data_IF_298000520007
#
_entry.id   IF_298000520007
#
_cell.length_a   1.000
_cell.length_b   1.000
_cell.length_c   1.000
_cell.angle_alpha   90.00
_cell.angle_beta   90.00
_cell.angle_gamma   90.00
#
_symmetry.space_group_name_H-M   'P 1'
#
loop_
_entity.id
_entity.type
_entity.pdbx_description
1 polymer ?
#
# COMPACT_ATOMS: atom_id res chain seq x y z
N UNK A 1 11.80 -2.44 34.90
CA UNK A 1 12.75 -3.28 33.97
C UNK A 1 12.72 -2.07 32.91
N UNK A 2 13.71 -1.62 32.23
CA UNK A 2 13.93 -0.41 31.72
C UNK A 2 14.12 -0.48 30.19
N UNK A 3 13.44 0.10 29.19
CA UNK A 3 13.47 -0.02 27.83
C UNK A 3 14.74 0.17 27.00
N UNK A 4 16.11 0.15 27.94
CA UNK A 4 17.33 -0.32 28.17
C UNK A 4 17.73 -1.88 27.61
N UNK A 5 16.52 -2.93 27.66
CA UNK A 5 17.22 -4.02 27.47
C UNK A 5 16.67 -4.46 26.15
N UNK A 6 15.69 -3.71 25.36
CA UNK A 6 15.03 -4.03 24.26
C UNK A 6 16.46 -3.57 23.20
N UNK A 7 16.91 -2.25 23.43
CA UNK A 7 17.81 -1.75 22.58
C UNK A 7 19.27 -3.23 22.38
N UNK A 8 19.20 -3.34 23.54
CA UNK A 8 20.62 -4.15 23.77
C UNK A 8 20.50 -5.81 22.94
N UNK A 9 19.20 -6.64 22.54
CA UNK A 9 18.88 -7.39 22.29
C UNK A 9 18.68 -7.55 20.57
N UNK A 10 18.53 -6.26 19.57
CA UNK A 10 18.14 -6.29 18.10
C UNK A 10 19.76 -5.56 17.60
N UNK A 11 20.99 -5.05 18.92
CA UNK A 11 22.08 -5.13 18.30
C UNK A 11 23.22 -6.46 18.43
N UNK A 12 22.12 -7.41 18.60
CA UNK A 12 23.12 -8.55 18.13
C UNK A 12 23.18 -9.50 16.83
N UNK A 13 23.06 -8.29 15.73
CA UNK A 13 23.60 -9.05 14.65
C UNK A 13 25.11 -8.14 14.38
N UNK A 14 25.84 -8.15 15.44
CA UNK A 14 27.14 -7.59 15.46
C UNK A 14 27.97 -8.70 14.04
N UNK A 15 27.51 -8.43 13.23
CA UNK A 15 28.07 -9.22 11.87
C UNK A 15 29.98 -8.63 12.10
N UNK A 16 30.80 -9.53 12.80
CA UNK A 16 32.33 -9.47 12.51
C UNK A 16 32.85 -9.04 11.15
N UNK A 17 32.84 -8.16 10.94
CA UNK A 17 33.78 -7.38 10.22
C UNK A 17 34.81 -6.81 10.85
N UNK A 18 36.42 -7.69 10.19
CA UNK A 18 37.87 -6.95 10.23
C UNK A 18 38.97 -8.38 9.95
N UNK A 19 39.45 -8.14 8.99
CA UNK A 19 40.10 -7.00 8.20
C UNK A 19 40.90 -7.37 6.79
N UNK A 20 40.30 -7.39 6.01
CA UNK A 20 41.42 -7.26 4.71
C UNK A 20 41.17 -6.11 4.19
N UNK A 21 42.47 -5.22 4.24
CA UNK A 21 42.54 -3.65 4.07
C UNK A 21 42.90 -3.75 2.37
N UNK A 22 41.78 -3.68 1.81
CA UNK A 22 41.41 -2.74 0.61
C UNK A 22 39.98 -2.51 -0.18
N UNK A 23 39.71 -0.69 -0.02
CA UNK A 23 38.83 -0.28 -0.52
C UNK A 23 38.02 -0.15 -1.33
N UNK A 24 36.30 0.19 -0.68
CA UNK A 24 35.73 1.36 -1.13
C UNK A 24 34.49 0.40 0.07
N UNK A 25 33.80 1.34 0.73
CA UNK A 25 32.55 1.28 1.10
C UNK A 25 31.61 1.44 0.15
N UNK A 26 30.65 0.33 -0.31
CA UNK A 26 29.91 0.66 -1.38
C UNK A 26 28.69 1.25 -0.17
N UNK A 27 28.16 2.79 -0.37
CA UNK A 27 27.08 3.08 0.24
C UNK A 27 25.59 2.42 -0.40
N UNK A 28 25.89 1.80 -1.47
CA UNK A 28 24.90 0.93 -1.92
C UNK A 28 24.54 -0.56 -1.52
N UNK A 29 25.04 -1.18 -0.55
CA UNK A 29 24.89 -1.96 0.52
C UNK A 29 23.56 -1.88 1.76
N UNK A 30 24.31 -0.40 1.94
CA UNK A 30 23.63 0.17 3.22
C UNK A 30 22.46 1.06 3.44
N UNK A 31 21.87 1.28 1.54
CA UNK A 31 20.66 1.51 1.08
C UNK A 31 19.29 0.39 1.10
N UNK A 32 20.11 -0.89 1.08
CA UNK A 32 19.17 -2.18 0.84
C UNK A 32 19.03 -2.33 2.01
N UNK A 33 19.40 -2.32 3.03
CA UNK A 33 19.57 -2.65 4.70
C UNK A 33 17.96 -1.97 5.45
N UNK A 34 18.06 -0.39 4.71
CA UNK A 34 16.85 0.52 5.18
C UNK A 34 15.87 0.38 4.28
N UNK A 35 15.38 -0.62 3.62
CA UNK A 35 14.17 -0.96 2.85
C UNK A 35 13.36 -1.57 3.85
N UNK A 36 12.83 -0.88 4.86
CA UNK A 36 12.04 -1.88 5.87
C UNK A 36 10.97 -2.15 4.95
N UNK A 37 10.69 -4.00 4.28
CA UNK A 37 10.22 -4.06 3.82
C UNK A 37 8.53 -4.55 4.61
N UNK A 38 8.24 -3.42 4.26
CA UNK A 38 6.90 -3.80 5.95
C UNK A 38 6.30 -4.71 4.83
N UNK A 39 5.79 -6.05 5.55
CA UNK A 39 5.11 -6.85 4.80
C UNK A 39 3.96 -6.59 4.34
N UNK A 40 3.71 -6.98 3.52
CA UNK A 40 1.96 -6.18 3.45
C UNK A 40 0.92 -7.04 4.00
N UNK A 41 -0.02 -6.21 4.21
CA UNK A 41 -1.12 -7.01 5.04
C UNK A 41 -1.77 -7.75 3.75
N UNK A 42 -2.21 -8.90 3.57
CA UNK A 42 -2.36 -9.38 2.70
C UNK A 42 -4.37 -10.09 2.69
N UNK A 43 -5.37 -9.84 1.93
CA UNK A 43 -6.59 -9.95 1.80
C UNK A 43 -7.27 -10.99 1.10
N UNK A 44 -6.57 -12.11 1.27
CA UNK A 44 -7.57 -13.10 0.25
C UNK A 44 -8.71 -13.61 -0.51
N UNK A 45 -8.58 -14.06 -1.02
CA UNK A 45 -10.16 -14.08 -2.05
C UNK A 45 -11.09 -14.87 -1.39
N UNK A 46 -10.77 -15.18 -0.37
CA UNK A 46 -11.65 -16.26 0.55
C UNK A 46 -12.38 -15.30 2.02
N UNK A 47 -11.71 -14.30 1.87
CA UNK A 47 -12.38 -13.08 3.03
C UNK A 47 -13.63 -12.35 2.74
N UNK A 48 -14.63 -12.42 3.23
CA UNK A 48 -15.51 -11.05 2.73
C UNK A 48 -15.32 -10.29 4.20
N UNK A 49 -15.19 -9.10 4.42
CA UNK A 49 -14.78 -8.01 5.08
C UNK A 49 -15.71 -7.56 5.14
N UNK A 50 -16.70 -6.98 6.33
CA UNK A 50 -17.59 -6.03 6.40
C UNK A 50 -17.96 -4.86 7.75
N UNK A 51 -17.63 -3.55 7.23
CA UNK A 51 -17.13 -2.56 8.26
C UNK A 51 -15.96 -1.96 7.70
N UNK A 52 -15.18 -1.24 8.85
CA UNK A 52 -13.82 -0.40 9.07
C UNK A 52 -12.75 -0.87 9.01
N UNK A 53 -11.39 -0.87 8.37
CA UNK A 53 -10.37 -1.01 8.15
C UNK A 53 -9.59 -0.41 8.07
N UNK A 54 -8.64 -0.36 9.30
CA UNK A 54 -7.62 0.78 9.37
C UNK A 54 -6.29 0.03 9.46
N UNK A 55 -5.21 0.80 8.66
CA UNK A 55 -3.83 0.16 8.17
C UNK A 55 -3.16 1.70 8.19
N UNK A 56 -2.40 1.67 9.16
CA UNK A 56 -0.47 2.42 8.53
C UNK A 56 0.84 1.74 7.72
N UNK A 57 0.24 0.86 7.04
CA UNK A 57 1.21 0.04 6.43
C UNK A 57 0.63 0.09 4.59
N UNK A 58 1.18 -1.00 4.30
CA UNK A 58 0.41 -1.33 2.74
C UNK A 58 -0.26 -2.49 3.18
N UNK A 59 -1.25 -2.57 2.68
CA UNK A 59 -2.95 -3.25 2.21
C UNK A 59 -3.10 -4.40 1.06
N UNK A 60 -2.88 -5.38 0.33
CA UNK A 60 -3.58 -6.01 -0.61
C UNK A 60 -4.88 -6.92 -0.70
N UNK A 61 -5.42 -6.15 -1.44
CA UNK A 61 -6.51 -7.06 -1.30
C UNK A 61 -6.92 -7.42 -2.39
N UNK A 62 -7.17 -8.81 -2.14
CA UNK A 62 -7.52 -10.05 -3.27
C UNK A 62 -9.01 -10.30 -3.34
N UNK A 63 -9.43 -10.16 -1.86
CA UNK A 63 -11.16 -10.61 -1.39
C UNK A 63 -11.78 -9.37 -1.44
N UNK A 64 -13.17 -9.70 -0.94
CA UNK A 64 -14.04 -8.63 -0.69
C UNK A 64 -14.69 -8.29 0.29
N UNK A 65 -14.58 -6.35 0.07
CA UNK A 65 -14.32 -5.62 1.35
C UNK A 65 -15.91 -4.73 1.12
N UNK A 66 -16.85 -4.60 2.30
CA UNK A 66 -18.10 -3.39 2.06
C UNK A 66 -17.96 -2.99 3.17
N UNK A 67 -17.41 -1.57 2.94
CA UNK A 67 -17.42 -0.77 4.04
C UNK A 67 -16.41 0.64 3.65
N UNK A 68 -15.86 0.74 5.06
CA UNK A 68 -14.66 2.22 5.00
C UNK A 68 -13.43 1.44 4.97
N UNK A 69 -12.28 1.80 4.40
CA UNK A 69 -10.77 1.04 4.58
C UNK A 69 -9.86 2.74 4.36
N UNK A 70 -9.28 2.93 5.51
CA UNK A 70 -8.24 4.11 5.53
C UNK A 70 -6.74 3.20 5.87
N UNK A 71 -6.38 3.65 5.27
CA UNK A 71 -4.73 3.07 4.50
C UNK A 71 -3.53 4.31 4.36
N UNK A 72 -2.71 3.95 4.36
CA UNK A 72 -1.19 4.93 4.05
C UNK A 72 -1.43 3.96 2.29
N UNK A 73 -0.96 3.05 1.77
CA UNK A 73 -0.46 2.54 0.40
C UNK A 73 -1.65 1.19 0.34
N UNK A 74 -2.71 1.22 -0.24
CA UNK A 74 -3.62 0.08 -0.77
C UNK A 74 -3.50 -0.49 -2.13
N UNK A 75 -3.56 -1.39 -2.47
CA UNK A 75 -3.62 -2.50 -3.43
C UNK A 75 -4.85 -3.10 -3.69
N UNK A 76 -5.43 -2.44 -4.98
CA UNK A 76 -7.27 -3.28 -4.86
C UNK A 76 -6.44 -4.45 -6.34
N UNK A 77 -6.26 -5.62 -6.05
CA UNK A 77 -5.69 -7.03 -6.85
C UNK A 77 -6.80 -7.08 -7.96
N UNK A 78 -6.71 -7.47 -8.74
CA UNK A 78 -7.67 -8.16 -9.94
C UNK A 78 -8.85 -8.95 -9.42
N UNK A 79 -8.74 -9.80 -8.98
CA UNK A 79 -9.94 -10.22 -8.36
C UNK A 79 -10.39 -10.27 -7.09
N UNK A 80 -10.08 -8.56 -6.34
CA UNK A 80 -10.44 -7.91 -5.36
C UNK A 80 -11.63 -7.23 -5.55
N UNK A 81 -12.74 -7.28 -4.63
CA UNK A 81 -13.98 -6.56 -4.91
C UNK A 81 -13.74 -5.63 -3.73
N UNK A 82 -14.18 -3.86 -4.39
CA UNK A 82 -14.07 -2.85 -2.66
C UNK A 82 -15.45 -2.38 -2.94
N UNK A 83 -16.52 -2.40 -2.06
CA UNK A 83 -17.22 -1.39 -2.14
C UNK A 83 -17.95 -0.63 -0.93
N UNK A 84 -17.60 0.44 -1.15
CA UNK A 84 -17.87 1.15 -0.33
C UNK A 84 -16.69 2.93 -0.31
N UNK A 85 -15.63 3.42 0.69
CA UNK A 85 -15.59 4.23 0.75
C UNK A 85 -13.75 3.76 0.90
N UNK A 86 -12.75 4.71 0.33
CA UNK A 86 -11.63 4.44 0.77
C UNK A 86 -10.74 5.89 0.79
N UNK A 87 -10.10 5.99 1.90
CA UNK A 87 -9.08 7.08 1.86
C UNK A 87 -7.34 6.27 2.06
N UNK A 88 -6.73 6.78 1.06
CA UNK A 88 -5.35 6.64 1.09
C UNK A 88 -4.38 7.84 0.86
N UNK A 89 -3.39 8.16 0.86
CA UNK A 89 -1.95 8.16 0.69
C UNK A 89 -2.20 7.83 -1.15
N UNK A 90 -1.54 6.09 -1.12
CA UNK A 90 -1.30 5.79 -2.52
C UNK A 90 -2.90 4.59 -2.78
N UNK A 91 -3.51 4.49 -3.93
CA UNK A 91 -4.29 3.55 -4.20
C UNK A 91 -4.40 3.04 -5.66
N UNK A 92 -3.57 1.94 -5.73
CA UNK A 92 -3.17 1.12 -6.82
C UNK A 92 -4.98 0.46 -7.09
N UNK A 93 -5.31 0.16 -8.18
CA UNK A 93 -6.82 -0.67 -8.69
C UNK A 93 -6.00 -1.31 -10.02
N UNK A 94 -6.33 -2.31 -9.65
CA UNK A 94 -6.59 -3.68 -10.44
C UNK A 94 -7.81 -4.17 -11.27
N UNK A 95 -8.55 -4.20 -9.94
CA UNK A 95 -10.34 -5.36 -10.01
C UNK A 95 -11.20 -4.29 -9.81
N UNK A 96 -12.05 -4.60 -8.90
CA UNK A 96 -13.46 -3.80 -9.48
C UNK A 96 -13.24 -2.67 -7.95
N UNK A 97 -13.83 -1.38 -8.15
CA UNK A 97 -14.45 -0.64 -6.82
C UNK A 97 -15.37 0.00 -7.55
N UNK A 98 -16.18 -0.09 -6.44
CA UNK A 98 -17.77 1.00 -6.38
C UNK A 98 -18.21 1.70 -5.01
N UNK A 99 -17.97 3.05 -5.03
CA UNK A 99 -18.29 4.10 -4.48
C UNK A 99 -17.63 5.19 -4.44
N UNK A 100 -16.89 5.46 -3.22
CA UNK A 100 -15.90 7.06 -3.03
C UNK A 100 -14.69 6.86 -2.80
N UNK A 101 -13.77 7.56 -3.66
CA UNK A 101 -12.29 7.65 -3.46
C UNK A 101 -11.86 8.66 -3.39
N UNK A 102 -11.16 8.55 -1.79
CA UNK A 102 -10.19 9.82 -1.52
C UNK A 102 -8.77 9.50 -1.56
N UNK A 103 -8.15 9.75 -2.24
CA UNK A 103 -6.33 9.51 -2.44
C UNK A 103 -5.49 10.82 -3.33
N UNK A 104 -4.58 10.62 -2.30
CA UNK A 104 -3.65 11.53 -2.96
C UNK A 104 -2.94 11.29 -4.22
N UNK A 105 -2.81 9.59 -4.65
CA UNK A 105 -2.35 9.56 -5.65
C UNK A 105 -3.01 8.19 -6.41
N UNK A 106 -3.59 8.45 -7.59
CA UNK A 106 -4.47 7.10 -8.00
C UNK A 106 -4.12 6.41 -8.74
N UNK A 107 -3.72 5.07 -9.35
CA UNK A 107 -3.25 4.45 -10.21
C UNK A 107 -4.46 3.55 -10.87
N UNK A 108 -4.66 3.67 -12.02
CA UNK A 108 -5.86 2.63 -12.45
C UNK A 108 -5.06 1.84 -13.45
N UNK A 109 -4.88 0.41 -12.83
CA UNK A 109 -4.18 -0.24 -14.07
C UNK A 109 -4.75 -0.99 -15.63
N UNK A 110 -4.79 -1.45 -16.59
CA UNK A 110 -5.61 -1.81 -17.73
C UNK A 110 -6.35 -3.33 -17.08
N UNK A 111 -7.63 -2.99 -17.43
CA UNK A 111 -8.76 -3.99 -16.85
C UNK A 111 -9.50 -3.60 -15.61
N UNK A 112 -8.61 -2.57 -14.81
CA UNK A 112 -9.82 -2.27 -13.56
C UNK A 112 -10.94 -1.49 -14.45
N UNK A 113 -12.08 -2.15 -13.15
CA UNK A 113 -13.71 -1.22 -13.70
C UNK A 113 -13.84 -0.59 -12.16
N UNK A 114 -13.94 0.87 -12.32
CA UNK A 114 -14.12 1.55 -11.59
C UNK A 114 -15.50 2.47 -11.59
N UNK A 115 -16.19 2.35 -10.61
CA UNK A 115 -17.96 2.82 -10.71
C UNK A 115 -17.62 4.25 -9.23
N UNK A 116 -17.81 5.37 -9.28
CA UNK A 116 -18.47 6.15 -8.26
C UNK A 116 -17.52 7.71 -8.38
N UNK A 117 -17.82 8.44 -7.26
CA UNK A 117 -16.73 9.46 -6.77
C UNK A 117 -15.02 9.56 -6.49
N UNK A 118 -14.46 10.28 -7.17
CA UNK A 118 -13.20 10.06 -6.98
C UNK A 118 -12.77 11.34 -6.73
N UNK A 119 -11.68 11.60 -5.44
CA UNK A 119 -11.15 12.77 -5.06
C UNK A 119 -9.89 12.72 -5.14
N UNK A 120 -8.84 12.87 -5.80
CA UNK A 120 -7.38 12.89 -6.32
C UNK A 120 -6.90 14.33 -6.32
N UNK A 121 -5.22 14.11 -6.29
CA UNK A 121 -4.38 14.93 -6.61
C UNK A 121 -3.42 14.37 -7.51
N UNK A 122 -2.76 13.02 -8.05
CA UNK A 122 -2.64 13.03 -9.16
C UNK A 122 -3.26 11.75 -9.48
N UNK A 123 -3.76 11.44 -10.65
CA UNK A 123 -4.22 10.52 -11.34
C UNK A 123 -3.71 9.85 -12.18
N UNK A 124 -2.88 8.30 -12.48
CA UNK A 124 -2.63 7.92 -13.79
C UNK A 124 -3.57 7.05 -14.04
N UNK A 125 -3.76 6.62 -15.23
CA UNK A 125 -4.68 5.13 -15.71
C UNK A 125 -4.28 5.29 -17.17
N UNK A 126 -3.58 3.63 -17.02
CA UNK A 126 -3.25 2.81 -18.21
C UNK A 126 -4.49 2.28 -19.40
N UNK A 127 -3.70 2.20 -20.48
CA UNK A 127 -5.08 1.66 -21.47
C UNK A 127 -5.65 0.46 -21.12
N UNK A 128 -6.62 0.71 -20.98
CA UNK A 128 -7.74 -0.35 -21.26
C UNK A 128 -8.70 -0.31 -20.06
N UNK A 129 -8.76 0.37 -19.32
CA UNK A 129 -9.16 0.43 -17.74
C UNK A 129 -10.68 0.87 -18.53
N UNK A 130 -11.30 0.79 -17.68
CA UNK A 130 -13.02 1.29 -17.82
C UNK A 130 -13.55 1.99 -16.45
N UNK A 131 -14.16 3.57 -16.60
CA UNK A 131 -14.20 3.98 -15.22
C UNK A 131 -15.63 4.69 -15.84
N UNK A 132 -16.31 4.44 -15.09
CA UNK A 132 -17.82 5.42 -14.90
C UNK A 132 -18.01 6.02 -13.86
N UNK A 133 -17.88 7.07 -13.48
CA UNK A 133 -18.03 7.83 -12.10
C UNK A 133 -17.07 9.78 -12.71
N UNK A 134 -17.51 9.83 -11.53
CA UNK A 134 -16.95 11.82 -11.76
C UNK A 134 -15.63 12.18 -10.80
N UNK A 135 -14.67 12.85 -11.36
CA UNK A 135 -13.68 12.61 -11.31
C UNK A 135 -13.71 14.31 -10.57
N UNK A 136 -12.95 14.37 -9.16
CA UNK A 136 -12.58 15.75 -8.65
C UNK A 136 -11.05 16.10 -8.29
N UNK A 137 -10.42 16.69 -8.74
CA UNK A 137 -9.01 16.89 -8.29
C UNK A 137 -9.51 18.12 -7.14
N UNK A 138 -8.49 17.84 -6.30
CA UNK A 138 -8.29 18.48 -4.60
C UNK A 138 -7.30 18.29 -4.18
N UNK A 139 -6.53 19.38 -3.70
CA UNK A 139 -5.55 19.15 -2.72
C UNK A 139 -5.80 18.69 -1.54
N UNK A 140 -5.39 17.24 -1.19
CA UNK A 140 -5.36 16.28 -0.10
C UNK A 140 -4.04 16.48 0.87
#
# INVERSE_FOLDING_TARGET
>A
MSISNIQAKVNKVSIKLNNDENGTLNSKKLEILTNFKSTPTIISRDLKIQGEVFSSGIIEILGQIDGSIKGNSIILREEGFIKGTVFAENFSIRGKFDGKIKAKNISIASKAEVIGEIEYELLSVEDGASIDGHFKKTKL
#
